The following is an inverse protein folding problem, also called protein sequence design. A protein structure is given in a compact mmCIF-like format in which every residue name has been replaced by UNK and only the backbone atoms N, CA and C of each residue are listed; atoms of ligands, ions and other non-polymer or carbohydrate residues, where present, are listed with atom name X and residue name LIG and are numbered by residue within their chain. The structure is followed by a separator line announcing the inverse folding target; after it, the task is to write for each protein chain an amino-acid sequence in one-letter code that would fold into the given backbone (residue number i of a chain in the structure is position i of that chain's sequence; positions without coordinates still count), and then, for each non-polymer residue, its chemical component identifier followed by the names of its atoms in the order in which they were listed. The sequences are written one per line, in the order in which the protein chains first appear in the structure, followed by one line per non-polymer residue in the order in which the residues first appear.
data_IF_378127104768
#
_entry.id   IF_378127104768
#
_cell.length_a   1.000
_cell.length_b   1.000
_cell.length_c   1.000
_cell.angle_alpha   90.00
_cell.angle_beta   90.00
_cell.angle_gamma   90.00
#
_symmetry.space_group_name_H-M   'P 1'
#
loop_
_entity.id
_entity.type
_entity.pdbx_description
1 polymer ?
#
# COMPACT_ATOMS: atom_id res chain seq x y z
N UNK A 1 8.31 7.11 -1.89
CA UNK A 1 9.20 5.78 -2.52
C UNK A 1 10.50 5.59 -1.58
N UNK A 2 11.34 6.84 -1.02
CA UNK A 2 12.49 6.89 -0.36
C UNK A 2 13.50 6.66 -0.85
N UNK A 3 13.25 6.58 -1.94
CA UNK A 3 14.72 6.65 -3.09
C UNK A 3 15.14 7.77 -3.43
N UNK A 4 16.43 7.91 -3.05
CA UNK A 4 16.89 9.51 -3.27
C UNK A 4 17.01 9.67 -5.01
N UNK A 5 16.72 10.82 -5.84
CA UNK A 5 17.46 10.64 -6.91
C UNK A 5 17.43 9.54 -7.88
N UNK A 6 16.19 8.51 -7.76
CA UNK A 6 15.75 8.11 -8.54
C UNK A 6 14.59 8.86 -9.68
N UNK A 7 15.33 8.35 -10.84
CA UNK A 7 14.82 8.79 -12.46
C UNK A 7 14.73 7.37 -12.42
N UNK A 8 13.44 7.41 -13.29
CA UNK A 8 13.28 6.02 -14.22
C UNK A 8 13.96 6.14 -15.99
N UNK A 9 14.62 5.24 -16.25
CA UNK A 9 15.34 5.21 -17.22
C UNK A 9 14.69 4.72 -18.69
N UNK A 10 13.22 5.08 -18.32
CA UNK A 10 12.61 5.10 -19.49
C UNK A 10 11.32 5.24 -18.86
N UNK A 11 10.51 6.58 -19.52
CA UNK A 11 9.24 7.18 -18.83
C UNK A 11 7.71 7.02 -19.63
N UNK A 12 7.96 6.38 -21.21
CA UNK A 12 7.00 6.45 -21.91
C UNK A 12 6.96 4.20 -21.67
N UNK A 13 7.68 4.00 -21.18
CA UNK A 13 7.45 2.35 -20.80
C UNK A 13 6.27 1.88 -20.17
N UNK A 14 5.53 2.85 -19.69
CA UNK A 14 4.03 2.28 -18.71
C UNK A 14 2.99 2.72 -19.36
N UNK A 15 2.13 2.22 -19.68
CA UNK A 15 0.42 2.48 -20.91
C UNK A 15 -0.14 2.94 -19.08
N UNK A 16 -0.80 4.11 -18.93
CA UNK A 16 -1.60 4.61 -18.42
C UNK A 16 -3.15 4.24 -19.21
N UNK A 17 -3.78 3.77 -18.58
CA UNK A 17 -4.98 3.50 -19.19
C UNK A 17 -6.20 4.21 -18.44
N UNK A 18 -7.02 4.82 -19.30
CA UNK A 18 -8.53 5.07 -18.76
C UNK A 18 -9.06 3.79 -17.38
N UNK A 19 -10.16 4.47 -16.81
CA UNK A 19 -10.98 3.96 -16.17
C UNK A 19 -11.58 2.65 -17.21
N UNK A 20 -12.64 2.68 -18.03
CA UNK A 20 -12.92 2.02 -19.02
C UNK A 20 -11.72 1.11 -19.64
N UNK A 21 -10.99 1.44 -20.00
CA UNK A 21 -9.77 0.70 -20.92
C UNK A 21 -9.37 -0.55 -19.65
N UNK A 22 -9.08 0.15 -18.73
CA UNK A 22 -8.41 -0.57 -17.04
C UNK A 22 -9.62 -2.01 -17.22
N UNK A 23 -10.64 -1.60 -17.15
CA UNK A 23 -11.57 -2.44 -16.51
C UNK A 23 -11.82 -3.38 -18.11
N UNK A 24 -11.78 -3.12 -18.97
CA UNK A 24 -12.29 -4.10 -20.00
C UNK A 24 -10.68 -5.33 -20.19
N UNK A 25 -10.00 -4.05 -20.43
CA UNK A 25 -8.42 -4.95 -19.98
C UNK A 25 -8.41 -6.31 -19.14
N UNK A 26 -8.88 -6.02 -17.95
CA UNK A 26 -9.24 -7.07 -16.97
C UNK A 26 -9.86 -8.00 -17.31
N UNK A 27 -11.03 -7.74 -18.49
CA UNK A 27 -11.95 -8.74 -18.55
C UNK A 27 -11.06 -9.58 -20.04
N UNK A 28 -10.57 -9.21 -21.16
CA UNK A 28 -9.98 -9.62 -21.71
C UNK A 28 -8.47 -10.17 -21.69
N UNK A 29 -7.89 -9.49 -21.30
CA UNK A 29 -6.48 -10.27 -20.95
C UNK A 29 -6.22 -11.47 -20.24
N UNK A 30 -6.13 -12.70 -20.65
CA UNK A 30 -5.49 -14.21 -19.64
C UNK A 30 -4.61 -14.25 -18.83
N UNK A 31 -3.62 -13.81 -18.84
CA UNK A 31 -2.63 -13.18 -18.21
C UNK A 31 -2.25 -12.36 -16.99
N UNK A 32 -3.57 -11.39 -16.45
CA UNK A 32 -3.35 -10.10 -16.33
C UNK A 32 -3.34 -10.36 -14.62
N UNK A 33 -2.73 -9.58 -13.92
CA UNK A 33 -1.98 -9.61 -12.34
C UNK A 33 -2.39 -8.00 -12.24
N UNK A 34 -3.85 -8.17 -11.04
CA UNK A 34 -4.02 -6.94 -10.37
C UNK A 34 -2.94 -6.73 -9.34
N UNK A 35 -2.39 -5.42 -9.40
CA UNK A 35 -1.17 -5.44 -8.52
C UNK A 35 -1.39 -4.12 -7.23
N UNK A 36 -1.78 -4.14 -6.22
CA UNK A 36 -2.04 -2.77 -5.36
C UNK A 36 -0.68 -2.06 -4.43
N UNK A 37 -0.68 -0.84 -4.93
CA UNK A 37 0.91 -0.13 -4.39
C UNK A 37 0.17 0.48 -3.48
N UNK A 38 -0.78 0.37 -2.84
CA UNK A 38 -0.74 1.31 -1.44
C UNK A 38 -0.46 0.29 -0.44
N UNK A 39 -0.74 1.31 1.11
CA UNK A 39 0.20 0.49 2.19
C UNK A 39 -1.20 -0.39 2.45
N UNK A 40 -0.77 -1.28 3.42
CA UNK A 40 -1.47 -3.05 3.71
C UNK A 40 -2.89 -1.88 4.25
N UNK A 41 -2.42 -1.48 4.86
CA UNK A 41 -4.35 -0.47 6.11
C UNK A 41 -5.58 -0.18 4.91
N UNK A 42 -4.95 0.20 3.70
CA UNK A 42 -5.57 0.88 2.53
C UNK A 42 -6.57 -0.02 2.08
N UNK A 43 -5.71 -0.95 1.75
CA UNK A 43 -5.87 -2.65 0.75
C UNK A 43 -6.79 -3.82 2.09
N UNK A 44 -6.73 -3.44 3.09
CA UNK A 44 -8.13 -3.91 3.93
C UNK A 44 -9.12 -4.00 3.48
N UNK A 45 -9.56 -2.50 3.52
CA UNK A 45 -10.83 -1.90 3.47
C UNK A 45 -11.48 -2.04 1.99
N UNK A 46 -10.58 -2.11 1.15
CA UNK A 46 -10.95 -2.74 -0.03
C UNK A 46 -10.22 -2.53 -0.98
N UNK A 47 -10.36 -3.57 -2.48
CA UNK A 47 -9.28 -4.16 -3.39
C UNK A 47 -10.01 -4.11 -4.81
N UNK A 48 -9.07 -4.10 -5.55
CA UNK A 48 -9.53 -4.90 -6.77
C UNK A 48 -9.86 -6.42 -6.73
N UNK A 49 -11.01 -6.85 -7.33
CA UNK A 49 -10.66 -8.33 -7.64
C UNK A 49 -10.64 -9.14 -9.16
N UNK A 50 -9.99 -10.00 -9.61
CA UNK A 50 -9.80 -10.55 -10.65
C UNK A 50 -11.58 -11.01 -11.63
N UNK A 51 -11.68 -10.45 -12.28
CA UNK A 51 -12.93 -10.84 -12.94
C UNK A 51 -13.13 -12.31 -13.46
N UNK A 52 -12.43 -13.03 -13.65
CA UNK A 52 -12.23 -14.28 -14.07
C UNK A 52 -12.06 -15.61 -13.06
N UNK A 53 -10.77 -14.85 -11.77
CA UNK A 53 -10.66 -16.07 -10.94
C UNK A 53 -11.62 -15.80 -9.79
N UNK A 54 -11.99 -14.21 -9.49
CA UNK A 54 -12.56 -13.41 -8.66
C UNK A 54 -11.36 -13.71 -7.25
N UNK A 55 -10.37 -13.94 -7.06
CA UNK A 55 -9.63 -13.45 -6.39
C UNK A 55 -9.17 -11.87 -6.46
N UNK A 56 -8.80 -11.67 -4.88
CA UNK A 56 -7.81 -9.99 -4.91
C UNK A 56 -6.82 -10.04 -5.36
N UNK A 57 -6.25 -8.84 -5.71
CA UNK A 57 -5.40 -8.43 -6.38
C UNK A 57 -4.36 -8.64 -5.71
N UNK A 58 -3.32 -8.79 -5.49
CA UNK A 58 -1.83 -8.93 -4.76
C UNK A 58 -1.89 -7.60 -4.14
N UNK A 59 -1.45 -7.69 -2.92
CA UNK A 59 -1.95 -6.72 -2.14
C UNK A 59 -0.75 -7.00 -1.07
N UNK A 60 0.87 -6.10 -1.65
CA UNK A 60 2.01 -5.72 -0.38
C UNK A 60 1.37 -5.40 0.78
N UNK A 61 1.80 -6.44 1.58
CA UNK A 61 1.82 -6.10 3.62
C UNK A 61 2.64 -5.09 3.69
N UNK A 62 3.14 -3.98 2.95
CA UNK A 62 3.95 -2.76 2.84
C UNK A 62 2.91 -1.77 3.76
N UNK A 63 3.46 -1.26 4.98
CA UNK A 63 3.56 -0.13 5.65
C UNK A 63 3.44 1.11 4.98
N UNK A 64 4.42 1.55 4.89
CA UNK A 64 4.90 2.53 4.01
C UNK A 64 5.01 2.27 2.60
N UNK A 65 5.09 3.56 1.66
CA UNK A 65 5.85 3.49 -0.20
C UNK A 65 7.31 3.24 0.16
N UNK A 66 7.77 3.54 1.28
CA UNK A 66 9.51 3.91 1.46
C UNK A 66 9.58 2.30 1.12
N UNK A 67 9.03 1.27 1.59
CA UNK A 67 8.73 -0.57 1.60
C UNK A 67 9.29 -1.09 0.06
N UNK A 68 8.32 -0.09 -0.95
CA UNK A 68 7.84 -0.63 -2.27
C UNK A 68 9.27 -1.32 -2.86
N UNK A 69 10.09 -0.52 -2.96
CA UNK A 69 11.55 -0.58 -4.03
C UNK A 69 11.96 -2.13 -3.23
N UNK A 70 12.31 -2.28 -2.33
CA UNK A 70 12.95 -3.82 -1.42
C UNK A 70 11.43 -4.94 -1.17
N UNK A 71 10.45 -4.21 -1.21
CA UNK A 71 9.52 -5.48 -2.06
C UNK A 71 9.60 -6.10 -3.18
N UNK A 72 8.99 -5.29 -4.36
CA UNK A 72 9.65 -5.75 -5.42
C UNK A 72 11.35 -6.48 -5.60
N UNK A 73 12.30 -6.01 -5.36
CA UNK A 73 13.23 -6.80 -5.21
C UNK A 73 13.45 -7.74 -4.70
N UNK A 74 12.60 -8.39 -3.92
CA UNK A 74 12.50 -9.67 -3.13
C UNK A 74 11.35 -10.62 -3.37
N UNK A 75 10.29 -10.23 -3.61
CA UNK A 75 9.03 -10.62 -4.30
C UNK A 75 8.22 -10.64 -5.37
N UNK A 76 9.05 -9.64 -6.07
CA UNK A 76 9.02 -9.79 -7.85
C UNK A 76 9.79 -10.08 -8.84
N UNK A 77 11.23 -10.31 -8.31
CA UNK A 77 12.31 -11.22 -8.99
C UNK A 77 12.44 -12.41 -8.47
N UNK A 78 13.17 -13.00 -9.56
CA UNK A 78 14.07 -14.38 -9.30
C UNK A 78 13.14 -15.63 -9.10
N UNK A 79 13.36 -16.88 -9.21
CA UNK A 79 12.98 -18.10 -9.20
C UNK A 79 11.63 -18.18 -8.12
N UNK A 80 10.24 -18.35 -8.67
CA UNK A 80 9.07 -18.47 -7.60
C UNK A 80 8.75 -16.85 -7.46
N UNK A 81 9.27 -15.79 -8.42
CA UNK A 81 8.43 -14.42 -8.47
C UNK A 81 7.25 -14.09 -8.07
N UNK A 82 6.56 -13.98 -7.60
CA UNK A 82 5.27 -13.69 -7.94
C UNK A 82 4.35 -12.77 -8.67
N UNK A 83 5.48 -12.23 -10.03
CA UNK A 83 4.78 -12.09 -10.97
C UNK A 83 5.09 -12.99 -12.19
N UNK A 84 5.55 -14.53 -11.88
CA UNK A 84 5.29 -15.23 -12.68
C UNK A 84 4.48 -15.87 -13.57
N UNK A 85 4.45 -15.86 -14.28
CA UNK A 85 3.12 -16.12 -15.41
C UNK A 85 2.57 -15.24 -16.03
N UNK A 86 2.50 -14.35 -14.94
CA UNK A 86 1.41 -13.00 -15.34
C UNK A 86 2.15 -11.93 -16.79
N UNK A 87 1.93 -12.27 -17.69
CA UNK A 87 2.07 -11.06 -18.97
C UNK A 87 1.97 -10.10 -19.01
N UNK A 88 0.84 -9.40 -18.10
CA UNK A 88 0.28 -7.91 -17.60
C UNK A 88 -0.31 -7.65 -16.08
N UNK A 89 0.66 -6.65 -15.94
CA UNK A 89 0.82 -6.42 -14.52
C UNK A 89 0.15 -5.09 -14.64
N UNK A 90 -1.23 -4.99 -13.62
CA UNK A 90 -2.50 -4.00 -13.97
C UNK A 90 -1.96 -3.16 -12.32
N UNK A 91 -1.75 -2.13 -12.40
CA UNK A 91 -1.49 -1.65 -11.21
C UNK A 91 -2.03 -0.25 -10.67
N UNK A 92 -2.24 0.06 -9.63
CA UNK A 92 -3.26 0.87 -9.14
C UNK A 92 -3.02 1.77 -7.84
N UNK A 93 -3.44 2.71 -7.21
CA UNK A 93 -3.64 2.96 -6.11
C UNK A 93 -4.67 4.44 -6.33
N UNK A 94 -4.64 4.79 -4.97
CA UNK A 94 -5.79 5.84 -4.61
C UNK A 94 -5.87 6.62 -6.10
N UNK A 95 -5.44 7.67 -6.15
CA UNK A 95 -5.31 8.73 -6.86
C UNK A 95 -4.24 8.68 -8.13
N UNK A 96 -3.64 7.47 -8.46
CA UNK A 96 -2.27 7.27 -9.57
C UNK A 96 -0.97 7.76 -8.92
N UNK A 97 -0.56 8.73 -7.85
CA UNK A 97 0.56 9.50 -7.82
C UNK A 97 1.37 8.58 -7.20
N UNK A 98 0.99 7.56 -7.06
CA UNK A 98 2.19 6.32 -6.19
C UNK A 98 2.97 5.52 -7.03
N UNK A 99 1.73 5.02 -8.17
CA UNK A 99 2.03 4.78 -9.66
C UNK A 99 2.85 4.85 -10.64
N UNK A 100 2.90 6.18 -10.43
CA UNK A 100 3.62 7.04 -11.60
C UNK A 100 5.71 6.73 -11.15
N UNK A 101 5.70 6.54 -10.43
CA UNK A 101 7.17 6.06 -9.78
C UNK A 101 6.92 4.31 -9.30
N UNK A 102 6.34 3.78 -8.67
CA UNK A 102 6.05 2.42 -8.10
C UNK A 102 5.89 1.41 -9.48
N UNK A 103 5.09 1.82 -10.65
CA UNK A 103 5.00 1.29 -11.70
C UNK A 103 6.30 1.18 -12.50
N UNK A 104 6.99 2.02 -12.43
CA UNK A 104 8.05 2.25 -13.50
C UNK A 104 9.49 1.31 -13.01
N UNK A 105 9.35 1.42 -11.39
CA UNK A 105 10.32 1.00 -10.42
C UNK A 105 10.10 -0.30 -10.73
N UNK A 106 8.64 -1.29 -10.71
CA UNK A 106 8.33 -2.19 -10.85
C UNK A 106 8.83 -2.98 -11.88
N UNK A 107 8.63 -2.08 -13.36
CA UNK A 107 8.38 -2.84 -14.54
C UNK A 107 10.61 -2.78 -14.97
N UNK A 108 11.18 -2.09 -14.28
CA UNK A 108 12.31 -1.97 -14.15
C UNK A 108 13.47 -2.83 -13.35
N UNK A 109 12.46 -3.54 -12.24
CA UNK A 109 13.44 -5.02 -11.30
C UNK A 109 12.74 -5.73 -11.30
N UNK A 110 11.26 -6.08 -11.71
CA UNK A 110 10.29 -7.31 -11.52
C UNK A 110 10.99 -8.45 -12.40
N UNK A 111 11.19 -9.49 -11.99
CA UNK A 111 11.41 -10.97 -13.36
C UNK A 111 10.17 -10.87 -14.42
N UNK A 112 10.33 -10.69 -15.68
CA UNK A 112 9.76 -10.11 -16.69
C UNK A 112 10.39 -11.02 -17.89
N UNK A 113 9.39 -11.62 -18.85
CA UNK A 113 10.05 -11.89 -19.93
C UNK A 113 9.74 -10.81 -21.00
N UNK A 114 9.71 -11.43 -22.59
CA UNK A 114 9.85 -10.33 -23.68
C UNK A 114 8.12 -10.10 -23.99
N UNK A 115 7.69 -9.05 -23.95
CA UNK A 115 6.70 -8.39 -24.26
C UNK A 115 5.79 -8.47 -22.62
N UNK A 116 6.21 -9.01 -21.39
CA UNK A 116 5.94 -8.60 -20.12
C UNK A 116 5.27 -6.75 -19.85
N UNK A 117 4.54 -6.41 -19.38
CA UNK A 117 3.77 -4.85 -19.54
C UNK A 117 3.56 -4.67 -18.25
N UNK A 118 3.65 -3.55 -17.35
CA UNK A 118 3.06 -2.77 -16.15
C UNK A 118 2.15 -1.80 -16.68
N UNK A 119 1.03 -1.72 -16.53
CA UNK A 119 -0.06 -0.91 -16.79
C UNK A 119 -0.20 -0.15 -15.83
N UNK A 120 -1.03 1.42 -15.50
CA UNK A 120 -1.39 1.77 -14.56
C UNK A 120 -3.07 2.61 -14.78
N UNK A 121 -3.80 2.53 -13.73
CA UNK A 121 -5.21 3.13 -13.82
C UNK A 121 -4.84 4.69 -13.68
N UNK A 122 -5.00 5.43 -14.71
CA UNK A 122 -5.18 7.01 -14.71
C UNK A 122 -5.97 7.19 -13.95
N UNK A 123 -5.33 8.19 -13.11
CA UNK A 123 -6.37 8.90 -11.70
C UNK A 123 -6.94 7.41 -10.47
N UNK A 124 -5.75 6.64 -10.47
CA UNK A 124 -6.19 6.03 -9.70
C UNK A 124 -8.38 5.18 -9.32
N UNK A 125 -7.85 4.59 -8.35
CA UNK A 125 -9.38 4.01 -7.66
C UNK A 125 -10.21 5.07 -7.72
N UNK A 126 -10.18 6.57 -7.06
CA UNK A 126 -10.86 7.31 -7.27
C UNK A 126 -11.67 7.78 -8.97
N UNK A 127 -10.80 7.55 -9.68
CA UNK A 127 -11.27 7.74 -11.04
C UNK A 127 -12.08 6.69 -11.36
N UNK A 128 -11.95 5.45 -10.87
CA UNK A 128 -12.60 4.30 -11.67
C UNK A 128 -13.81 4.19 -10.53
N UNK A 129 -14.07 5.20 -9.77
CA UNK A 129 -15.13 4.58 -8.58
C UNK A 129 -16.19 5.63 -9.16
N UNK A 130 -15.24 7.07 -9.95
CA UNK A 130 -16.30 7.67 -10.61
C UNK A 130 -16.90 7.57 -11.58
N UNK A 131 -16.41 7.35 -12.78
CA UNK A 131 -16.00 6.09 -14.30
C UNK A 131 -18.04 5.27 -13.69
N UNK A 132 -17.51 4.65 -13.00
CA UNK A 132 -18.05 3.07 -12.25
C UNK A 132 -19.60 3.99 -11.74
N UNK A 133 -19.62 4.55 -11.25
CA UNK A 133 -20.87 5.18 -10.82
C UNK A 133 -21.60 6.17 -12.02
N UNK A 134 -21.17 6.45 -12.85
CA UNK A 134 -22.15 6.79 -14.35
C UNK A 134 -22.14 5.72 -14.98
N UNK A 135 -21.58 4.65 -15.08
CA UNK A 135 -21.80 3.58 -15.67
C UNK A 135 -22.95 3.03 -15.20
N UNK A 136 -22.80 3.26 -13.97
CA UNK A 136 -24.47 2.35 -13.30
C UNK A 136 -25.60 3.47 -13.28
N UNK A 137 -25.29 4.67 -13.07
CA UNK A 137 -26.40 5.52 -13.22
C UNK A 137 -27.22 5.72 -14.79
N UNK A 138 -25.78 5.44 -15.72
CA UNK A 138 -26.58 5.25 -17.25
C UNK A 138 -27.15 3.92 -17.77
N UNK A 139 -27.15 2.91 -16.74
CA UNK A 139 -27.67 1.81 -17.15
C UNK A 139 -26.52 1.18 -17.93
N UNK A 140 -25.45 0.89 -17.93
CA UNK A 140 -24.78 0.59 -19.02
C UNK A 140 -24.15 -1.17 -18.12
N UNK A 141 -23.87 -0.50 -16.52
CA UNK A 141 -22.99 -1.63 -16.11
C UNK A 141 -23.91 -1.57 -14.89
N UNK A 142 -24.28 -2.89 -13.76
CA UNK A 142 -24.65 -3.14 -12.69
C UNK A 142 -23.55 -2.98 -11.38
N UNK A 143 -24.08 -2.64 -10.51
CA UNK A 143 -22.93 -2.23 -9.28
C UNK A 143 -22.34 -3.45 -9.10
N UNK A 144 -22.42 -4.71 -8.96
CA UNK A 144 -21.85 -6.09 -8.91
C UNK A 144 -20.52 -6.04 -10.16
N UNK A 145 -20.83 -5.42 -11.31
CA UNK A 145 -19.71 -5.18 -12.19
C UNK A 145 -18.78 -4.68 -12.31
N UNK A 146 -18.75 -3.60 -11.08
CA UNK A 146 -17.35 -3.14 -10.38
C UNK A 146 -16.50 -4.04 -9.72
N UNK A 147 -15.66 -3.99 -10.63
CA UNK A 147 -14.08 -5.04 -10.61
C UNK A 147 -13.04 -4.49 -8.76
N UNK A 148 -14.00 -3.29 -8.38
CA UNK A 148 -13.56 -3.15 -6.88
C UNK A 148 -14.07 -3.19 -5.80
N UNK A 149 -13.82 -3.50 -4.93
CA UNK A 149 -14.41 -4.35 -3.82
C UNK A 149 -14.34 -3.40 -2.65
N UNK A 150 -15.51 -2.98 -1.47
CA UNK A 150 -15.36 -2.50 -0.22
C UNK A 150 -14.91 -1.14 -0.61
N UNK A 151 -14.37 0.05 0.19
CA UNK A 151 -14.00 1.03 0.14
C UNK A 151 -12.51 1.40 -0.22
N UNK A 152 -12.35 2.85 -0.65
CA UNK A 152 -10.89 3.81 -1.02
C UNK A 152 -10.78 4.60 -0.17
N UNK A 153 -9.34 4.14 0.88
CA UNK A 153 -8.94 4.66 1.91
C UNK A 153 -8.75 6.19 1.12
N UNK A 154 -9.62 7.33 1.55
CA UNK A 154 -8.85 8.82 1.29
C UNK A 154 -8.57 9.63 2.74
N UNK A 155 -7.17 10.45 2.51
CA UNK A 155 -6.24 11.22 3.55
C UNK A 155 -7.01 12.41 3.40
N UNK A 156 -8.31 12.34 4.51
CA UNK A 156 -9.19 13.63 4.49
C UNK A 156 -10.42 13.37 5.25
N UNK A 157 -10.84 14.03 5.82
CA UNK A 157 -11.90 13.98 6.69
C UNK A 157 -13.13 13.02 6.58
N UNK A 158 -13.24 13.05 5.72
CA UNK A 158 -14.01 11.47 4.59
C UNK A 158 -13.58 10.15 5.36
N UNK A 159 -12.52 9.55 5.47
CA UNK A 159 -12.04 8.70 5.66
C UNK A 159 -11.65 7.53 4.20
N UNK A 160 -12.87 7.34 3.78
CA UNK A 160 -13.20 6.74 2.81
C UNK A 160 -14.08 6.96 1.74
N UNK A 161 -14.23 6.69 0.28
CA UNK A 161 -15.37 6.57 -0.46
C UNK A 161 -15.28 5.26 -1.31
N UNK A 162 -16.68 5.12 -1.84
CA UNK A 162 -16.98 3.91 -2.44
C UNK A 162 -18.37 4.45 -3.26
N UNK A 163 -18.94 3.21 -3.80
CA UNK A 163 -20.53 3.46 -4.78
C UNK A 163 -21.78 3.33 -3.92
N UNK A 164 -21.47 4.42 -2.54
CA UNK A 164 -22.43 4.21 -1.53
C UNK A 164 -24.18 4.92 -1.92
N UNK A 165 -24.42 4.95 -2.92
CA UNK A 165 -25.50 5.39 -3.84
C UNK A 165 -26.18 3.99 -4.16
N UNK A 166 -25.44 3.02 -4.07
CA UNK A 166 -26.30 1.76 -4.71
C UNK A 166 -25.99 0.76 -3.20
N UNK A 167 -27.36 -0.54 -3.53
CA UNK A 167 -27.13 -1.52 -2.15
C UNK A 167 -26.07 -1.64 -2.19
N UNK A 168 -25.42 -1.43 -1.53
CA UNK A 168 -23.74 -1.52 -1.41
C UNK A 168 -23.36 -3.31 -1.01
N UNK A 169 -22.19 -4.12 -1.37
CA UNK A 169 -22.04 -4.46 -0.92
C UNK A 169 -21.49 -4.54 0.31
N UNK A 170 -21.22 -5.37 1.52
CA UNK A 170 -21.24 -5.81 2.49
C UNK A 170 -19.93 -5.30 2.68
N UNK A 171 -19.01 -4.30 3.09
CA UNK A 171 -17.61 -4.07 4.03
C UNK A 171 -16.79 -5.44 4.00
N UNK A 172 -16.17 -5.73 3.19
CA UNK A 172 -15.15 -6.73 2.64
C UNK A 172 -13.95 -7.03 4.18
N UNK A 173 -14.15 -5.98 5.05
CA UNK A 173 -13.04 -6.07 6.44
C UNK A 173 -14.46 -5.96 7.17
N UNK A 174 -13.83 -6.93 8.29
CA UNK A 174 -14.66 -6.95 10.24
C UNK A 174 -13.31 -6.26 10.71
N UNK A 175 -14.58 -5.67 11.90
CA UNK A 175 -14.06 -4.86 12.70
C UNK A 175 -12.86 -5.72 13.91
N UNK A 176 -11.79 -5.56 14.26
CA UNK A 176 -10.75 -6.56 14.76
C UNK A 176 -10.96 -6.64 16.12
N UNK A 177 -12.11 -6.08 16.58
CA UNK A 177 -12.74 -6.48 17.81
C UNK A 177 -13.53 -7.40 18.02
N UNK A 178 -15.00 -6.62 17.17
CA UNK A 178 -15.59 -7.51 17.85
C UNK A 178 -16.43 -8.37 16.07
N UNK A 179 -15.55 -8.29 14.71
CA UNK A 179 -15.71 -8.92 14.25
C UNK A 179 -16.98 -8.66 13.24
N UNK A 180 -18.00 -7.79 13.64
CA UNK A 180 -19.08 -7.00 12.44
C UNK A 180 -18.04 -6.87 11.33
N UNK A 181 -18.94 -6.58 10.24
CA UNK A 181 -18.55 -6.47 8.93
C UNK A 181 -18.13 -4.19 9.46
N UNK A 182 -17.23 -3.65 8.87
CA UNK A 182 -16.82 -2.69 9.05
C UNK A 182 -15.57 -2.48 8.14
N UNK A 183 -15.52 -1.12 7.71
CA UNK A 183 -14.68 -0.43 6.64
C UNK A 183 -13.71 0.55 7.35
N UNK A 184 -14.15 1.05 8.68
CA UNK A 184 -14.15 2.59 9.81
C UNK A 184 -12.23 2.04 10.14
N UNK A 185 -11.43 2.86 9.76
CA UNK A 185 -10.36 2.91 10.12
C UNK A 185 -10.02 3.36 11.57
N UNK A 186 -9.42 2.96 12.55
CA UNK A 186 -8.92 4.04 13.52
C UNK A 186 -7.11 3.19 13.89
N UNK A 187 -6.63 3.70 14.95
CA UNK A 187 -5.19 3.17 15.19
C UNK A 187 -5.60 2.18 16.58
N UNK A 188 -4.14 1.74 16.95
CA UNK A 188 -3.90 1.00 18.15
C UNK A 188 -3.90 2.31 19.08
N UNK A 189 -3.96 1.94 19.60
CA UNK A 189 -4.25 2.75 21.42
C UNK A 189 -2.93 2.72 21.90
N UNK A 190 -2.44 1.55 21.87
CA UNK A 190 -1.19 1.70 22.53
C UNK A 190 0.06 2.61 22.42
N UNK A 191 0.63 3.25 23.30
CA UNK A 191 1.75 4.28 23.21
C UNK A 191 3.09 4.34 21.65
N UNK A 192 3.21 2.69 21.95
CA UNK A 192 4.66 2.41 21.02
C UNK A 192 4.20 1.60 19.84
N UNK A 193 2.96 1.52 19.17
CA UNK A 193 1.74 1.45 18.42
C UNK A 193 1.18 2.00 17.62
N UNK A 194 1.78 2.16 16.29
CA UNK A 194 1.02 3.09 14.97
C UNK A 194 0.66 2.20 14.00
N UNK A 195 0.12 1.12 14.32
CA UNK A 195 -0.88 0.42 13.44
C UNK A 195 -2.28 0.57 13.65
N UNK A 196 -2.75 0.72 12.21
CA UNK A 196 -4.04 0.98 11.79
C UNK A 196 -4.97 -0.13 11.70
N UNK A 197 -6.43 -0.26 12.07
CA UNK A 197 -7.24 -1.18 11.88
C UNK A 197 -8.24 -0.60 11.88
N UNK A 198 -9.20 -2.03 11.72
CA UNK A 198 -10.43 -1.90 11.00
C UNK A 198 -11.16 -1.66 12.79
N UNK A 199 -11.90 -0.79 12.73
CA UNK A 199 -12.76 -0.46 14.19
C UNK A 199 -14.08 0.24 14.07
N UNK A 200 -14.94 -0.35 14.78
CA UNK A 200 -16.26 0.14 14.35
C UNK A 200 -16.51 1.49 15.62
N UNK A 201 -17.26 2.10 15.61
CA UNK A 201 -17.74 2.88 16.36
C UNK A 201 -17.58 2.59 17.84
N UNK A 202 -18.62 1.40 18.21
CA UNK A 202 -18.81 0.90 19.72
C UNK A 202 -17.73 0.55 19.96
N UNK A 203 -16.39 0.18 19.19
CA UNK A 203 -15.07 -0.40 19.61
C UNK A 203 -14.24 0.94 19.71
N UNK A 204 -14.64 1.48 19.20
CA UNK A 204 -13.33 2.81 19.00
C UNK A 204 -13.34 3.34 21.21
N UNK A 205 -14.50 3.23 21.78
CA UNK A 205 -14.60 3.85 23.03
C UNK A 205 -13.80 2.70 23.94
N UNK A 206 -13.92 1.35 23.76
CA UNK A 206 -13.39 0.51 24.28
C UNK A 206 -11.52 -0.05 24.42
N UNK A 207 -11.05 1.48 24.12
CA UNK A 207 -9.60 1.45 24.08
C UNK A 207 -8.67 0.40 23.18
N UNK A 208 -8.75 0.29 21.97
CA UNK A 208 -8.70 -0.32 21.16
C UNK A 208 -7.04 -1.10 20.65
N UNK A 209 -6.47 -2.45 20.80
CA UNK A 209 -5.43 -2.76 21.14
C UNK A 209 -5.41 -3.72 20.02
N UNK A 210 -4.07 -3.78 19.20
CA UNK A 210 -4.12 -5.01 17.86
C UNK A 210 -3.79 -6.40 18.47
N UNK A 211 -3.24 -6.00 19.54
CA UNK A 211 -2.92 -7.68 19.86
C UNK A 211 -2.44 -7.57 21.72
N UNK A 212 -2.20 -8.73 22.37
CA UNK A 212 -2.20 -8.79 23.42
C UNK A 212 -0.88 -7.84 24.31
N UNK A 213 0.35 -8.00 23.57
CA UNK A 213 1.51 -7.64 23.48
C UNK A 213 1.70 -5.86 23.56
N UNK A 214 0.27 -5.46 22.74
CA UNK A 214 0.18 -4.10 22.79
C UNK A 214 -0.20 -3.43 24.36
N UNK A 215 -0.64 -4.09 24.86
CA UNK A 215 -1.27 -3.41 26.31
C UNK A 215 -0.56 -4.13 27.22
N UNK A 216 0.49 -5.14 27.05
CA UNK A 216 1.84 -5.67 27.88
C UNK A 216 2.53 -4.64 27.94
N UNK A 217 3.10 -4.31 27.36
CA UNK A 217 3.96 -2.95 26.72
C UNK A 217 3.22 -1.82 27.27
N UNK A 218 2.25 -1.25 27.04
CA UNK A 218 1.32 -0.58 28.04
C UNK A 218 1.82 -0.57 29.77
N UNK A 219 1.24 -1.59 30.14
CA UNK A 219 1.66 -2.06 31.55
C UNK A 219 2.69 -1.68 31.91
N UNK A 220 4.13 -2.48 31.36
CA UNK A 220 5.17 -2.13 31.85
C UNK A 220 5.51 -0.95 31.73
N UNK A 221 5.43 0.14 30.23
CA UNK A 221 5.99 1.05 31.15
C UNK A 221 5.03 2.02 31.76
N UNK A 222 3.57 1.70 32.29
CA UNK A 222 3.18 1.83 33.42
C UNK A 222 3.44 2.10 35.19
N UNK A 223 4.77 1.06 35.17
CA UNK A 223 5.20 0.41 36.20
C UNK A 223 6.98 0.66 35.92
N UNK A 224 7.34 1.01 35.24
CA UNK A 224 8.72 1.72 34.72
C UNK A 224 9.34 3.20 35.23
N UNK A 225 10.24 3.49 35.92
CA UNK A 225 10.96 4.06 36.42
C UNK A 225 11.88 5.34 35.26
N UNK A 226 11.39 6.28 34.97
CA UNK A 226 11.52 7.74 33.99
C UNK A 226 13.13 7.67 33.83
N UNK A 227 13.57 7.20 34.76
CA UNK A 227 15.11 7.64 34.31
C UNK A 227 16.18 6.52 33.42
N UNK A 228 15.60 5.22 33.07
CA UNK A 228 15.96 4.52 31.74
C UNK A 228 15.59 4.62 30.28
N UNK A 229 15.11 5.88 30.00
CA UNK A 229 14.55 5.92 28.83
C UNK A 229 15.59 5.52 27.51
N UNK A 230 16.38 5.80 27.35
CA UNK A 230 17.88 6.50 26.69
C UNK A 230 18.55 5.64 25.45
N UNK A 231 17.82 4.16 25.48
CA UNK A 231 19.05 3.79 24.73
C UNK A 231 18.15 2.37 24.59
N UNK A 232 17.04 1.88 24.56
CA UNK A 232 15.68 0.83 24.24
C UNK A 232 15.20 0.87 22.78
N UNK A 233 15.47 -0.39 22.06
CA UNK A 233 14.73 -0.35 20.87
C UNK A 233 13.42 -0.37 21.13
N UNK A 234 12.13 0.60 20.36
CA UNK A 234 10.89 0.60 20.62
C UNK A 234 10.58 -0.98 20.36
N UNK A 235 9.93 -1.92 21.64
CA UNK A 235 9.00 -3.01 20.91
C UNK A 235 7.73 -3.21 20.35
N UNK A 236 8.49 -4.41 19.29
CA UNK A 236 7.30 -4.60 18.19
C UNK A 236 6.24 -5.86 18.53
N UNK A 237 5.16 -5.23 18.36
CA UNK A 237 4.10 -6.20 18.47
C UNK A 237 3.85 -7.29 17.85
N UNK A 238 2.89 -8.37 18.19
CA UNK A 238 2.88 -9.61 17.90
C UNK A 238 2.19 -9.41 15.94
N UNK A 239 1.29 -8.39 15.98
CA UNK A 239 0.88 -7.75 14.86
C UNK A 239 1.46 -7.25 13.79
N UNK A 240 2.60 -6.61 14.20
CA UNK A 240 3.21 -6.16 13.22
C UNK A 240 4.71 -6.83 12.91
N UNK A 241 5.09 -8.21 14.38
CA UNK A 241 6.31 -9.18 13.54
C UNK A 241 5.64 -10.22 12.66
N UNK A 242 4.24 -10.11 12.50
CA UNK A 242 3.80 -11.24 11.63
C UNK A 242 3.29 -10.44 10.31
N UNK A 243 2.97 -9.08 10.13
CA UNK A 243 3.57 -8.37 9.21
C UNK A 243 4.72 -7.93 8.67
N UNK A 244 5.52 -8.22 9.28
CA UNK A 244 7.28 -8.43 8.73
C UNK A 244 7.18 -9.69 8.29
N UNK A 245 7.31 -10.34 8.51
CA UNK A 245 7.15 -11.95 8.44
C UNK A 245 6.95 -12.10 6.97
N UNK A 246 5.53 -11.67 6.80
CA UNK A 246 4.47 -11.75 5.73
C UNK A 246 5.28 -10.71 4.52
N UNK A 247 5.82 -9.86 4.98
CA UNK A 247 6.69 -8.97 4.10
C UNK A 247 7.76 -9.09 3.67
N UNK A 248 8.57 -9.94 4.70
CA UNK A 248 10.37 -10.32 4.54
C UNK A 248 10.52 -11.53 4.25
N UNK A 249 9.78 -12.54 4.85
CA UNK A 249 9.71 -13.84 4.92
C UNK A 249 10.43 -14.42 6.92
N UNK A 250 10.52 -15.37 6.42
CA UNK A 250 11.44 -15.74 8.41
C UNK A 250 12.86 -14.59 8.66
N UNK A 251 12.55 -14.45 9.94
CA UNK A 251 13.86 -13.72 10.32
C UNK A 251 15.29 -13.75 9.94
N UNK A 252 15.58 -15.38 10.15
CA UNK A 252 16.70 -15.73 9.21
C UNK A 252 17.29 -15.22 7.62
N UNK A 253 16.14 -14.54 6.69
CA UNK A 253 16.41 -13.98 5.70
C UNK A 253 16.62 -12.67 5.55
N UNK A 254 15.97 -11.95 6.97
CA UNK A 254 16.26 -10.86 6.68
C UNK A 254 18.03 -10.15 7.00
N UNK A 255 18.24 -9.56 5.11
CA UNK A 255 19.80 -9.05 4.65
C UNK A 255 19.47 -7.70 6.17
N UNK A 256 20.04 -7.29 6.88
CA UNK A 256 20.65 -7.08 7.53
C UNK A 256 20.44 -5.26 6.70
N UNK A 257 18.73 -4.62 7.86
CA UNK A 257 18.89 -3.20 7.52
C UNK A 257 20.55 -1.93 7.27
N UNK A 258 20.56 -2.44 6.15
CA UNK A 258 21.65 -1.33 5.89
C UNK A 258 21.43 -0.09 6.52
N UNK A 259 21.83 0.71 7.10
CA UNK A 259 21.92 1.27 8.16
C UNK A 259 21.56 2.36 7.67
N UNK A 260 19.91 2.98 7.95
CA UNK A 260 19.63 4.02 7.94
C UNK A 260 20.60 5.45 8.20
N UNK A 261 20.21 5.44 7.05
CA UNK A 261 20.97 6.57 6.37
C UNK A 261 21.21 7.89 7.68
N UNK A 262 22.59 7.16 8.29
CA UNK A 262 23.48 8.39 9.67
C UNK A 262 24.01 9.32 8.38
N UNK A 263 23.34 10.78 8.50
CA UNK A 263 23.94 11.63 7.71
C UNK A 263 25.42 11.98 8.49
N UNK A 264 25.98 11.34 7.22
CA UNK A 264 27.92 11.70 6.58
C UNK A 264 27.57 13.09 7.32
N UNK A 265 28.15 13.69 8.53
CA UNK A 265 28.74 14.71 8.64
C UNK A 265 29.99 14.93 8.36
N UNK A 266 30.45 15.55 6.81
CA UNK A 266 31.22 15.66 6.47
C UNK A 266 32.07 17.08 7.32
N UNK A 267 32.86 16.55 7.98
CA UNK A 267 34.04 17.39 8.45
C UNK A 267 34.91 17.78 7.27
N UNK A 268 35.03 18.31 5.80
CA UNK A 268 36.32 18.62 5.41
C UNK A 268 36.03 20.32 5.47
N UNK A 269 36.90 21.54 5.59
CA UNK A 269 37.11 22.16 5.34
C UNK A 269 37.79 22.22 3.78
N UNK A 270 36.91 23.21 3.11
CA UNK A 270 37.73 23.70 1.73
C UNK A 270 36.59 24.25 1.31
N UNK A 271 36.60 25.63 1.46
CA UNK A 271 35.52 26.67 1.02
C UNK A 271 35.80 26.45 -0.51
N UNK A 272 34.56 26.62 -1.38
CA UNK A 272 33.94 26.84 -2.54
C UNK A 272 33.05 28.17 -3.01
N UNK A 273 33.85 29.11 -3.36
CA UNK A 273 32.99 30.03 -3.40
C UNK A 273 31.86 30.19 -4.86
N UNK A 274 31.36 30.57 -4.32
CA UNK A 274 30.23 30.39 -5.73
C UNK A 274 30.14 31.93 -6.53
N UNK A 275 30.21 32.56 -7.43
CA UNK A 275 29.86 33.80 -8.22
C UNK A 275 29.04 33.88 -8.77
N UNK A 276 27.83 34.50 -7.71
CA UNK A 276 26.27 34.65 -8.66
C UNK A 276 25.85 35.89 -9.04
N UNK A 277 26.26 35.51 -10.63
CA UNK A 277 26.00 36.39 -11.94
C UNK A 277 24.56 36.79 -11.67
N UNK A 278 24.19 38.22 -11.00
CA UNK A 278 22.91 38.81 -11.52
C UNK A 278 22.85 39.50 -13.21
N UNK A 279 21.82 39.36 -13.96
CA UNK A 279 21.50 39.15 -14.72
C UNK A 279 20.85 40.64 -14.96
N UNK A 280 21.20 41.91 -15.59
CA UNK A 280 19.93 42.79 -15.66
C UNK A 280 19.35 43.21 -16.30
#
# INVERSE_FOLDING_TARGET
MGVTDYVPTQWDQIESLSPAEFHERCHSDPDTMLLDVRNHYESRIGYFVDPKTGEAALRPPIRRFSQWPQYVKRQMKGPGSKTMGARQIMTYCTGGIRCEKGARFLQENMEKSDGDKVCTLKGGIAAYLTWMDEEIRSGRKAPEDSLFRGRNYVFDARGSTGLDSYASPSPVSTCHMCQNPCDRLSKCRSKNCHLVLVICDSCELRDPRCCQSCQDFDNEASTMDLTSEKSRPRPICACEREREVELWGPEDERIPKTQGWRKAKRRNGNGINIPVKVID
#
